data_IF_998796341746
#
_entry.id   IF_998796341746
#
_cell.length_a   1.000
_cell.length_b   1.000
_cell.length_c   1.000
_cell.angle_alpha   90.00
_cell.angle_beta   90.00
_cell.angle_gamma   90.00
#
_symmetry.space_group_name_H-M   'P 1'
#
loop_
_entity.id
_entity.type
_entity.pdbx_description
1 polymer ?
#
# COMPACT_ATOMS: atom_id res chain seq x y z
N UNK A 1 -39.27 -9.50 67.53
CA UNK A 1 -39.24 -8.64 66.53
C UNK A 1 -37.75 -8.50 65.84
N UNK A 2 -37.46 -9.29 65.01
CA UNK A 2 -35.93 -9.52 64.62
C UNK A 2 -35.93 -9.50 62.97
N UNK A 3 -34.82 -8.80 62.35
CA UNK A 3 -33.89 -8.93 61.22
C UNK A 3 -34.63 -9.19 60.00
N UNK A 4 -35.54 -7.87 59.25
CA UNK A 4 -35.66 -8.31 58.28
C UNK A 4 -34.92 -6.91 57.29
N UNK A 5 -34.04 -6.01 57.75
CA UNK A 5 -32.95 -4.96 57.64
C UNK A 5 -31.31 -5.37 57.03
N UNK A 6 -31.30 -6.84 57.42
CA UNK A 6 -30.06 -7.10 56.94
C UNK A 6 -29.75 -7.78 55.54
N UNK A 7 -31.29 -8.38 55.10
CA UNK A 7 -30.96 -9.17 53.94
C UNK A 7 -31.28 -7.90 52.86
N UNK A 8 -31.52 -6.92 52.78
CA UNK A 8 -31.88 -5.58 51.97
C UNK A 8 -30.25 -5.65 51.66
N UNK A 9 -29.65 -4.95 52.55
CA UNK A 9 -28.19 -4.38 52.08
C UNK A 9 -27.45 -5.08 52.14
N UNK A 10 -27.28 -6.40 51.84
CA UNK A 10 -26.62 -7.41 51.37
C UNK A 10 -26.76 -7.49 49.68
N UNK A 11 -27.67 -7.27 49.44
CA UNK A 11 -28.58 -7.50 48.14
C UNK A 11 -27.78 -6.44 47.05
N UNK A 12 -27.70 -5.18 47.89
CA UNK A 12 -27.53 -4.03 46.88
C UNK A 12 -25.75 -3.75 47.01
N UNK A 13 -24.85 -4.13 47.41
CA UNK A 13 -23.43 -4.02 47.65
C UNK A 13 -23.28 -5.46 46.34
N UNK A 14 -23.87 -5.73 46.46
CA UNK A 14 -23.83 -7.26 45.31
C UNK A 14 -23.69 -7.01 43.68
N UNK A 15 -24.67 -5.95 43.43
CA UNK A 15 -25.11 -5.75 42.30
C UNK A 15 -24.52 -4.00 42.00
N UNK A 16 -23.39 -3.49 42.85
CA UNK A 16 -22.71 -2.89 42.66
C UNK A 16 -21.57 -3.22 41.93
N UNK A 17 -20.71 -4.42 42.06
CA UNK A 17 -19.49 -4.72 42.20
C UNK A 17 -19.56 -4.99 40.68
N UNK A 18 -20.26 -5.63 39.85
CA UNK A 18 -20.27 -6.19 38.62
C UNK A 18 -20.56 -5.10 37.87
N UNK A 19 -21.39 -4.14 37.70
CA UNK A 19 -21.52 -2.64 37.01
C UNK A 19 -19.99 -2.17 36.84
N UNK A 20 -19.08 -2.07 37.80
CA UNK A 20 -17.82 -1.69 38.03
C UNK A 20 -17.01 -2.22 37.07
N UNK A 21 -17.11 -3.52 37.06
CA UNK A 21 -16.11 -4.41 36.42
C UNK A 21 -16.87 -4.68 34.57
N UNK A 22 -17.93 -4.53 34.48
CA UNK A 22 -18.07 -4.16 33.13
C UNK A 22 -17.89 -3.00 31.88
N UNK A 23 -17.69 -1.81 33.06
CA UNK A 23 -16.98 -0.87 32.31
C UNK A 23 -15.92 -0.18 32.18
N UNK A 24 -15.06 -1.34 32.94
CA UNK A 24 -13.13 -2.03 32.47
C UNK A 24 -13.22 -2.21 31.28
N UNK A 25 -13.80 -3.38 31.02
CA UNK A 25 -13.49 -4.01 30.30
C UNK A 25 -14.35 -3.60 28.93
N UNK A 26 -14.61 -2.13 28.99
CA UNK A 26 -15.01 -1.47 27.62
C UNK A 26 -13.86 -0.71 26.77
N UNK A 27 -13.11 -0.29 27.82
CA UNK A 27 -11.98 0.36 28.03
C UNK A 27 -11.16 0.04 27.66
N UNK A 28 -10.77 -1.23 27.46
CA UNK A 28 -9.41 -2.03 27.39
C UNK A 28 -9.59 -2.58 25.65
N UNK A 29 -11.05 -2.43 25.33
CA UNK A 29 -11.37 -2.91 23.64
C UNK A 29 -11.01 -1.44 22.26
N UNK A 30 -10.94 -0.55 23.18
CA UNK A 30 -10.70 0.87 22.09
C UNK A 30 -9.28 1.17 21.72
N UNK A 31 -8.45 0.47 22.21
CA UNK A 31 -6.85 1.44 22.06
C UNK A 31 -6.23 0.10 21.27
N UNK A 32 -6.23 -0.57 20.21
CA UNK A 32 -5.40 -1.27 19.47
C UNK A 32 -6.14 -1.55 18.05
N UNK A 33 -6.75 -0.52 17.39
CA UNK A 33 -7.64 -0.92 16.12
C UNK A 33 -7.04 0.37 15.09
N UNK A 34 -5.93 1.18 15.44
CA UNK A 34 -5.27 2.44 14.25
C UNK A 34 -3.89 1.93 14.90
N UNK A 35 -3.14 1.35 13.94
CA UNK A 35 -1.81 1.67 13.22
C UNK A 35 -1.11 0.49 12.25
N UNK A 36 -2.38 -0.85 12.04
CA UNK A 36 -1.38 -1.75 11.27
C UNK A 36 -1.48 -1.63 9.63
N UNK A 37 -2.49 -0.54 9.08
CA UNK A 37 -3.37 -0.84 7.63
C UNK A 37 -1.97 0.36 6.92
N UNK A 38 -1.36 1.34 7.60
CA UNK A 38 -0.36 2.50 6.95
C UNK A 38 0.95 1.90 6.80
N UNK A 39 1.33 1.08 7.90
CA UNK A 39 2.17 0.58 7.76
C UNK A 39 2.83 -0.78 6.51
N UNK A 40 2.16 -1.43 5.95
CA UNK A 40 2.38 -2.46 5.30
C UNK A 40 2.06 -2.21 3.97
N UNK A 41 1.37 -1.11 3.43
CA UNK A 41 1.38 -0.68 2.21
C UNK A 41 2.12 -0.66 1.49
N UNK A 42 3.30 -0.13 1.78
CA UNK A 42 4.68 0.10 0.99
C UNK A 42 5.22 -1.14 0.96
N UNK A 43 4.94 -2.54 1.82
CA UNK A 43 5.77 -3.99 1.75
C UNK A 43 4.70 -4.37 0.81
N UNK A 44 3.48 -4.55 0.70
CA UNK A 44 2.79 -5.11 -0.17
C UNK A 44 3.29 -4.85 -1.63
N UNK A 45 3.35 -4.20 -2.15
CA UNK A 45 4.19 -3.92 -3.57
C UNK A 45 5.29 -4.59 -3.75
N UNK A 46 6.01 -4.76 -2.59
CA UNK A 46 7.43 -5.51 -2.74
C UNK A 46 7.44 -6.89 -3.77
N UNK A 47 8.33 -6.82 -4.69
CA UNK A 47 8.26 -8.45 -4.86
C UNK A 47 8.46 -8.33 -6.70
N UNK A 48 8.32 -9.32 -7.34
CA UNK A 48 8.25 -9.75 -8.99
C UNK A 48 6.96 -9.38 -9.58
N UNK A 49 6.54 -9.09 -10.81
CA UNK A 49 5.25 -9.08 -10.93
C UNK A 49 5.72 -9.33 -12.80
N UNK A 50 4.85 -10.42 -13.51
CA UNK A 50 4.78 -9.99 -14.96
C UNK A 50 3.78 -9.55 -15.20
N UNK A 51 4.25 -8.63 -15.94
CA UNK A 51 3.58 -7.00 -16.75
C UNK A 51 3.25 -7.65 -17.94
N UNK A 52 2.14 -6.97 -18.50
CA UNK A 52 1.73 -6.95 -19.85
C UNK A 52 1.30 -5.87 -20.03
N UNK A 53 2.14 -4.89 -20.96
CA UNK A 53 2.51 -3.41 -20.93
C UNK A 53 1.56 -3.16 -22.26
N UNK A 54 1.14 -1.84 -22.91
CA UNK A 54 0.93 -1.76 -23.88
C UNK A 54 0.85 -0.21 -24.07
N UNK A 55 1.98 -0.07 -24.75
CA UNK A 55 2.42 1.51 -25.22
C UNK A 55 1.95 1.77 -26.80
N UNK A 56 0.66 2.29 -26.81
CA UNK A 56 0.21 2.77 -28.08
C UNK A 56 0.02 1.88 -28.93
N UNK A 57 0.79 1.21 -29.88
CA UNK A 57 0.07 -0.33 -30.77
C UNK A 57 1.32 -1.11 -30.53
N UNK A 58 2.32 -1.17 -29.54
CA UNK A 58 3.14 -1.94 -29.48
C UNK A 58 2.77 -2.91 -27.64
N UNK A 59 2.67 -4.14 -28.13
CA UNK A 59 2.34 -4.60 -26.33
C UNK A 59 3.76 -5.82 -26.19
N UNK A 60 3.97 -5.74 -25.03
CA UNK A 60 5.19 -5.85 -24.58
C UNK A 60 4.95 -7.06 -23.26
N UNK A 61 5.33 -7.90 -22.72
CA UNK A 61 5.46 -8.73 -21.62
C UNK A 61 6.97 -8.82 -20.58
N UNK A 62 7.15 -8.64 -19.97
CA UNK A 62 8.41 -8.78 -19.04
C UNK A 62 8.02 -8.81 -17.52
N UNK A 63 8.86 -9.18 -16.68
CA UNK A 63 9.04 -9.27 -15.30
C UNK A 63 9.30 -7.73 -14.82
N UNK A 64 8.59 -7.81 -14.34
CA UNK A 64 8.93 -6.25 -12.87
C UNK A 64 9.44 -6.63 -11.86
N UNK A 65 10.33 -5.94 -11.47
CA UNK A 65 10.70 -5.91 -9.90
C UNK A 65 10.87 -5.10 -9.09
N UNK A 66 10.03 -4.98 -8.20
CA UNK A 66 9.56 -3.97 -6.95
C UNK A 66 10.37 -4.04 -5.61
N UNK A 67 11.16 -3.08 -5.13
CA UNK A 67 12.12 -3.40 -4.27
C UNK A 67 12.06 -1.61 -3.24
N UNK A 68 12.52 -1.93 -1.96
CA UNK A 68 12.48 -1.31 -1.23
C UNK A 68 13.71 0.18 -2.01
N UNK A 69 12.93 1.11 -1.51
CA UNK A 69 14.06 2.49 -1.87
C UNK A 69 14.32 3.20 -0.27
N UNK A 70 14.65 4.25 -0.24
CA UNK A 70 15.61 5.36 0.54
C UNK A 70 14.51 5.60 1.90
N UNK A 71 13.09 5.35 1.60
CA UNK A 71 12.61 5.98 3.19
C UNK A 71 11.07 5.05 2.82
N UNK A 72 10.33 4.62 3.97
CA UNK A 72 9.56 4.15 4.57
C UNK A 72 8.48 4.15 3.20
N UNK A 73 8.18 5.26 2.33
CA UNK A 73 6.72 5.27 0.98
C UNK A 73 8.08 4.79 -0.19
N UNK A 74 9.32 5.10 -0.55
CA UNK A 74 9.73 5.15 -1.85
C UNK A 74 9.84 3.66 -1.68
N UNK A 75 9.80 2.80 -3.23
CA UNK A 75 10.04 2.00 -3.77
C UNK A 75 11.08 1.82 -5.09
N UNK A 76 11.54 1.28 -5.82
CA UNK A 76 12.20 0.97 -6.52
C UNK A 76 11.62 -0.04 -7.54
N UNK A 77 11.60 0.37 -9.17
CA UNK A 77 10.78 -0.67 -9.86
C UNK A 77 11.88 0.03 -11.13
N UNK A 78 12.43 -1.82 -10.94
CA UNK A 78 13.18 -2.47 -11.95
C UNK A 78 13.03 -2.82 -13.34
N UNK A 79 14.02 -3.01 -14.93
CA UNK A 79 13.13 -3.53 -16.09
C UNK A 79 11.61 -2.97 -16.11
N UNK A 80 10.92 -1.64 -16.22
CA UNK A 80 10.58 -1.17 -16.44
C UNK A 80 10.85 -0.95 -18.27
N UNK A 81 10.00 -1.52 -19.38
CA UNK A 81 10.47 -1.27 -20.90
C UNK A 81 9.70 0.33 -20.38
N UNK A 82 10.39 0.96 -21.52
CA UNK A 82 11.58 0.49 -22.60
C UNK A 82 12.74 0.94 -21.72
N UNK A 83 12.98 1.50 -20.30
CA UNK A 83 13.94 2.18 -19.79
C UNK A 83 14.87 1.06 -19.11
N UNK A 84 16.62 1.40 -19.15
CA UNK A 84 17.21 1.13 -18.60
C UNK A 84 17.93 1.07 -16.59
N UNK A 85 17.22 2.52 -16.98
CA UNK A 85 17.52 2.42 -15.59
C UNK A 85 16.34 2.32 -14.63
N UNK A 86 16.56 2.32 -13.31
CA UNK A 86 15.37 2.39 -11.86
C UNK A 86 14.34 3.14 -11.89
N UNK A 87 13.07 3.14 -11.85
CA UNK A 87 12.14 3.97 -11.63
C UNK A 87 11.85 4.65 -10.24
N UNK A 88 12.21 5.84 -9.49
CA UNK A 88 11.54 5.89 -8.22
C UNK A 88 10.01 6.52 -8.21
N UNK A 89 9.11 5.48 -7.23
CA UNK A 89 8.13 6.16 -6.93
C UNK A 89 7.67 5.77 -5.60
N UNK A 90 6.54 6.29 -5.16
CA UNK A 90 5.94 6.70 -3.90
C UNK A 90 4.85 6.11 -3.61
N UNK A 91 4.37 5.16 -2.13
CA UNK A 91 3.98 4.63 -2.00
C UNK A 91 2.77 5.50 -0.87
N UNK A 92 1.44 5.57 -1.20
CA UNK A 92 0.29 5.92 -0.60
C UNK A 92 -0.71 5.01 -0.27
N UNK A 93 -0.65 4.09 0.79
CA UNK A 93 -2.15 2.85 0.56
C UNK A 93 -1.78 2.20 -0.46
N UNK A 94 -2.85 1.86 -1.36
CA UNK A 94 -2.62 0.78 -2.59
C UNK A 94 -2.43 1.80 -3.67
N UNK A 95 -1.63 3.18 -3.61
CA UNK A 95 -1.68 4.08 -4.66
C UNK A 95 0.19 4.28 -4.95
N UNK A 96 0.53 3.51 -5.77
CA UNK A 96 2.25 4.51 -6.15
C UNK A 96 1.93 5.31 -6.95
N UNK A 97 2.77 6.17 -6.75
CA UNK A 97 3.19 7.27 -7.40
C UNK A 97 4.87 7.67 -8.29
N UNK A 98 4.79 7.63 -9.39
CA UNK A 98 5.80 8.17 -9.86
C UNK A 98 6.01 9.64 -10.44
N UNK A 99 6.33 10.56 -9.45
CA UNK A 99 7.32 11.76 -9.99
C UNK A 99 7.65 11.68 -10.84
N UNK A 100 7.60 12.88 -12.01
CA UNK A 100 8.47 13.28 -12.81
C UNK A 100 9.74 13.36 -12.44
N UNK A 101 10.54 12.72 -13.43
CA UNK A 101 11.81 12.64 -13.35
C UNK A 101 12.67 11.50 -14.60
N UNK A 102 14.11 11.61 -14.79
CA UNK A 102 14.82 11.63 -15.87
C UNK A 102 15.54 10.29 -15.91
N UNK A 103 15.40 9.30 -17.02
CA UNK A 103 15.46 7.85 -16.60
C UNK A 103 15.98 7.82 -18.07
N UNK A 104 16.83 6.88 -18.10
CA UNK A 104 17.58 6.67 -19.26
C UNK A 104 17.01 5.36 -20.05
N UNK A 105 16.91 5.70 -21.87
CA UNK A 105 16.67 4.15 -22.36
C UNK A 105 17.22 3.31 -22.67
N UNK A 106 16.78 1.84 -22.13
CA UNK A 106 17.76 0.85 -22.23
C UNK A 106 18.45 0.66 -24.11
N UNK A 107 20.14 0.67 -23.54
CA UNK A 107 20.77 0.43 -24.62
C UNK A 107 21.00 1.96 -25.56
N UNK A 108 20.41 2.81 -24.71
CA UNK A 108 20.44 4.34 -25.41
C UNK A 108 21.55 5.18 -24.02
N UNK A 109 22.07 6.32 -24.86
CA UNK A 109 22.80 7.22 -24.05
C UNK A 109 22.05 8.16 -23.48
N UNK A 110 21.01 8.68 -24.30
CA UNK A 110 19.87 9.51 -24.07
C UNK A 110 18.47 9.49 -22.98
N UNK A 111 17.77 10.20 -22.27
CA UNK A 111 17.22 10.27 -20.64
C UNK A 111 15.89 10.70 -21.43
N UNK A 112 14.40 9.93 -21.32
CA UNK A 112 13.34 10.38 -21.10
C UNK A 112 12.92 10.55 -20.14
N UNK A 113 12.17 11.51 -19.86
CA UNK A 113 11.58 11.98 -18.74
C UNK A 113 9.84 11.17 -18.17
N UNK A 114 10.11 10.77 -17.76
CA UNK A 114 8.83 9.49 -16.75
C UNK A 114 8.03 10.21 -15.67
N UNK A 115 6.67 9.86 -15.47
CA UNK A 115 6.02 9.96 -14.94
C UNK A 115 4.71 9.29 -15.05
N UNK A 116 3.63 8.68 -13.76
CA UNK A 116 2.72 8.34 -13.71
C UNK A 116 2.35 7.47 -12.09
N UNK A 117 1.32 6.86 -12.19
CA UNK A 117 1.06 6.32 -11.30
C UNK A 117 0.22 4.65 -11.28
N UNK A 118 0.24 3.89 -10.54
CA UNK A 118 -0.83 3.16 -10.26
C UNK A 118 -1.18 2.52 -9.44
N UNK A 119 -1.82 1.43 -9.17
CA UNK A 119 -2.38 0.86 -8.02
C UNK A 119 -2.07 -0.51 -7.82
N UNK A 120 -2.24 -0.68 -6.44
CA UNK A 120 -1.79 -2.45 -5.88
C UNK A 120 -3.80 -3.07 -5.36
N UNK A 121 -4.12 -3.72 -6.41
CA UNK A 121 -5.53 -4.90 -6.34
C UNK A 121 -5.31 -6.14 -5.29
N UNK A 122 -5.63 -6.54 -4.29
CA UNK A 122 -5.94 -7.54 -3.75
C UNK A 122 -4.57 -8.45 -3.45
N UNK A 123 -3.15 -7.10 -3.32
CA UNK A 123 -1.90 -7.81 -2.93
C UNK A 123 -1.11 -7.87 -3.81
N UNK A 124 -1.74 -8.37 -4.73
CA UNK A 124 -0.95 -9.52 -6.18
C UNK A 124 -1.46 -8.41 -7.41
N UNK A 125 -2.15 -7.81 -7.56
CA UNK A 125 -2.87 -7.35 -9.25
C UNK A 125 -2.34 -5.70 -8.84
N UNK A 126 -1.10 -5.70 -10.03
CA UNK A 126 -0.42 -3.83 -10.51
C UNK A 126 -1.37 -3.89 -11.40
N UNK A 127 -1.90 -2.34 -11.35
CA UNK A 127 -2.08 -1.84 -12.41
C UNK A 127 -0.80 0.03 -12.75
N UNK A 128 -0.52 -0.17 -13.66
CA UNK A 128 0.52 1.22 -13.75
C UNK A 128 0.36 1.59 -14.72
N UNK A 129 -0.21 3.39 -14.74
CA UNK A 129 -0.01 4.18 -16.16
C UNK A 129 1.23 4.92 -15.99
N UNK A 130 1.92 5.25 -16.86
CA UNK A 130 3.07 6.18 -17.04
C UNK A 130 2.66 6.82 -18.34
N UNK A 131 2.86 8.11 -18.45
CA UNK A 131 3.74 8.81 -19.66
C UNK A 131 5.27 8.71 -19.58
N UNK A 132 6.04 8.83 -20.43
CA UNK A 132 7.27 9.31 -20.92
C UNK A 132 7.16 10.26 -21.98
N UNK A 133 8.74 11.19 -22.23
CA UNK A 133 8.96 11.99 -23.29
C UNK A 133 9.93 11.84 -23.50
N UNK A 134 10.22 11.61 -24.59
CA UNK A 134 11.08 11.23 -25.41
C UNK A 134 11.50 12.14 -27.10
N UNK A 135 11.01 13.17 -26.89
CA UNK A 135 10.68 14.08 -28.31
C UNK A 135 9.39 13.81 -28.74
N UNK A 136 8.72 13.47 -27.84
CA UNK A 136 7.41 13.56 -27.91
C UNK A 136 6.65 12.63 -27.36
N UNK A 137 5.34 12.60 -26.62
CA UNK A 137 4.89 12.21 -25.02
C UNK A 137 4.58 11.16 -26.02
N UNK A 138 4.08 9.76 -25.00
CA UNK A 138 3.58 8.80 -25.15
C UNK A 138 3.72 8.33 -23.88
N UNK A 139 2.15 7.62 -23.77
CA UNK A 139 1.27 7.16 -22.82
C UNK A 139 1.03 5.60 -22.76
N UNK A 140 1.43 4.70 -21.80
CA UNK A 140 1.66 3.50 -21.25
C UNK A 140 0.82 2.98 -20.44
N UNK A 141 -0.34 1.57 -20.33
CA UNK A 141 -0.80 1.15 -19.80
C UNK A 141 0.04 -0.46 -19.41
N UNK A 142 0.22 -0.66 -18.25
CA UNK A 142 0.64 -2.01 -17.73
C UNK A 142 -0.07 -2.69 -16.28
N UNK A 143 -0.38 -3.95 -16.85
CA UNK A 143 -1.12 -4.57 -15.69
C UNK A 143 -0.32 -5.51 -15.62
N UNK A 144 -0.35 -5.77 -14.64
CA UNK A 144 0.34 -7.37 -13.88
C UNK A 144 -0.07 -8.09 -12.97
N UNK A 145 0.82 -9.46 -12.63
CA UNK A 145 0.24 -9.63 -11.27
C UNK A 145 1.68 -10.70 -10.57
N UNK A 146 1.55 -10.60 -9.39
CA UNK A 146 2.52 -10.95 -8.25
C UNK A 146 2.88 -12.67 -8.46
N UNK A 147 4.07 -12.80 -8.93
CA UNK A 147 4.70 -14.28 -8.96
C UNK A 147 4.98 -14.76 -7.62
#
# INVERSE_FOLDING_TARGET
>A
MENKNLTLVRSFIRNHRYRLLMVGLLFMYSCNLLDEEVLNSRKAFIGSYTIQQKCGSSQDSYTLRITEGSSNSEILLSNVEPFGDEIIATVSGNILTISSQSVRLKGQTSSATVSGSGTLTDGSIIEINFEYDFGGTTSCGANGYKL
#
